data_IF_367856512013
#
_entry.id   IF_367856512013
#
_cell.length_a   1.000
_cell.length_b   1.000
_cell.length_c   1.000
_cell.angle_alpha   90.00
_cell.angle_beta   90.00
_cell.angle_gamma   90.00
#
_symmetry.space_group_name_H-M   'P 1'
#
loop_
_entity.id
_entity.type
_entity.pdbx_description
1 polymer ?
#
# COMPACT_ATOMS: atom_id res chain seq x y z
N UNK A 1 -4.57 16.30 16.57
CA UNK A 1 -5.09 15.12 15.78
C UNK A 1 -4.76 15.26 14.98
N UNK A 2 -3.91 15.39 14.31
CA UNK A 2 -4.32 15.21 12.44
C UNK A 2 -5.23 13.70 11.89
N UNK A 3 -5.74 14.67 11.37
CA UNK A 3 -6.78 13.77 10.70
C UNK A 3 -6.28 13.09 9.19
N UNK A 4 -5.34 12.36 8.74
CA UNK A 4 -4.66 12.29 7.70
C UNK A 4 -6.27 11.19 7.13
N UNK A 5 -6.59 12.26 5.81
CA UNK A 5 -7.37 11.58 4.93
C UNK A 5 -7.13 10.57 4.36
N UNK A 6 -8.15 9.47 4.85
CA UNK A 6 -7.63 8.02 4.79
C UNK A 6 -7.79 7.93 2.96
N UNK A 7 -7.31 7.38 2.60
CA UNK A 7 -7.55 6.30 0.94
C UNK A 7 -7.55 5.28 1.23
N UNK A 8 -8.27 4.09 0.59
CA UNK A 8 -9.01 2.82 0.66
C UNK A 8 -7.39 1.93 0.01
N UNK A 9 -6.57 2.42 -1.18
CA UNK A 9 -5.78 2.11 -0.90
C UNK A 9 -4.15 2.30 -1.09
N UNK A 10 -4.01 3.09 0.54
CA UNK A 10 -3.12 3.34 0.85
C UNK A 10 -3.19 2.88 2.44
N UNK A 11 -2.12 2.08 2.94
CA UNK A 11 -1.80 1.64 4.41
C UNK A 11 -1.25 2.96 4.81
N UNK A 12 -2.88 2.67 6.42
CA UNK A 12 -2.59 4.07 7.05
C UNK A 12 -1.26 3.46 8.52
N UNK A 13 -1.12 4.38 8.47
CA UNK A 13 0.31 5.23 10.24
C UNK A 13 -1.10 5.40 11.14
N UNK A 14 -1.04 3.96 12.34
CA UNK A 14 -2.00 3.96 13.17
C UNK A 14 -1.36 5.11 14.44
N UNK A 15 0.28 4.18 14.72
CA UNK A 15 0.88 4.79 15.72
C UNK A 15 2.35 5.08 15.58
N UNK A 16 2.69 6.48 16.03
CA UNK A 16 4.03 6.15 16.03
C UNK A 16 4.78 6.38 17.54
N UNK A 17 5.96 6.09 18.18
CA UNK A 17 6.32 6.08 19.27
C UNK A 17 7.89 5.67 19.06
N UNK A 18 8.75 5.90 20.24
CA UNK A 18 10.04 5.88 19.87
C UNK A 18 10.54 5.41 21.50
N UNK A 19 11.84 4.46 21.36
CA UNK A 19 12.34 4.55 22.99
C UNK A 19 14.17 4.95 21.91
N UNK A 20 14.76 4.90 23.32
CA UNK A 20 16.07 5.74 23.18
C UNK A 20 17.15 5.20 21.88
N UNK A 21 16.20 4.13 22.04
CA UNK A 21 17.42 3.48 20.54
C UNK A 21 16.80 3.50 18.92
N UNK A 22 15.59 3.43 19.00
CA UNK A 22 14.87 3.10 17.85
C UNK A 22 13.55 3.95 17.38
N UNK A 23 12.70 4.02 16.43
CA UNK A 23 11.14 4.49 16.20
C UNK A 23 10.45 3.20 15.73
N UNK A 24 9.30 3.19 15.53
CA UNK A 24 8.56 2.24 15.84
C UNK A 24 7.17 2.94 15.16
N UNK A 25 6.52 2.13 13.94
CA UNK A 25 5.24 2.30 13.53
C UNK A 25 4.29 1.18 13.68
N UNK A 26 3.05 1.53 14.17
CA UNK A 26 2.02 0.46 13.93
C UNK A 26 1.32 1.09 12.98
N UNK A 27 1.51 0.26 11.92
CA UNK A 27 0.38 0.36 10.48
C UNK A 27 -0.87 -0.79 10.28
N UNK A 28 -1.45 -0.65 9.47
CA UNK A 28 -2.21 -1.34 9.02
C UNK A 28 -1.79 -2.63 8.42
N UNK A 29 -2.43 -4.02 8.45
CA UNK A 29 -1.53 -5.22 8.33
C UNK A 29 -1.83 -5.47 6.64
N UNK A 30 -0.99 -5.74 5.89
CA UNK A 30 -1.22 -5.97 4.62
C UNK A 30 -0.86 -7.42 4.39
N UNK A 31 -2.31 -8.10 4.55
CA UNK A 31 -2.30 -10.03 5.24
C UNK A 31 -1.48 -11.04 4.22
N UNK A 32 -1.42 -10.09 2.80
CA UNK A 32 -1.29 -11.35 1.29
C UNK A 32 0.59 -10.79 1.73
N UNK A 33 0.99 -9.92 1.86
CA UNK A 33 2.80 -9.41 1.44
C UNK A 33 2.51 -8.75 0.82
N UNK A 34 3.58 -8.22 -0.36
CA UNK A 34 3.83 -7.70 -0.98
C UNK A 34 3.69 -8.20 -2.75
N UNK A 35 3.03 -7.64 -3.40
CA UNK A 35 2.87 -8.04 -5.15
C UNK A 35 3.84 -8.24 -5.32
N UNK A 36 5.40 -7.83 -5.50
CA UNK A 36 6.57 -8.56 -5.86
C UNK A 36 6.32 -10.05 -5.88
N UNK A 37 6.14 -10.22 -4.52
CA UNK A 37 6.31 -12.18 -4.20
C UNK A 37 4.99 -12.67 -4.63
N UNK A 38 3.73 -12.08 -5.09
CA UNK A 38 2.88 -12.82 -5.52
C UNK A 38 3.31 -13.44 -7.07
N UNK A 39 3.47 -12.14 -8.28
CA UNK A 39 4.07 -11.83 -9.33
C UNK A 39 4.98 -13.05 -9.45
N UNK A 40 6.17 -13.26 -8.63
CA UNK A 40 7.31 -14.58 -8.48
C UNK A 40 6.51 -16.01 -8.19
N UNK A 41 5.64 -16.18 -7.89
CA UNK A 41 5.07 -17.10 -7.28
C UNK A 41 4.37 -17.84 -8.77
N UNK A 42 3.66 -16.71 -9.45
CA UNK A 42 2.80 -16.85 -10.37
C UNK A 42 3.49 -17.13 -11.66
N UNK A 43 4.88 -17.14 -11.97
CA UNK A 43 5.71 -17.58 -12.73
C UNK A 43 5.52 -19.17 -13.19
N UNK A 44 5.44 -19.70 -14.38
CA UNK A 44 5.48 -18.82 -15.58
C UNK A 44 4.08 -18.31 -15.88
N UNK A 45 3.01 -18.19 -15.47
CA UNK A 45 1.37 -18.62 -15.60
C UNK A 45 1.56 -16.64 -14.59
N UNK A 46 1.89 -15.49 -15.62
CA UNK A 46 1.56 -14.38 -15.09
C UNK A 46 -0.17 -13.98 -14.85
N UNK A 47 -0.12 -13.35 -14.05
CA UNK A 47 -1.43 -12.90 -14.31
C UNK A 47 -2.03 -12.81 -15.44
N UNK A 48 -4.11 -13.09 -15.41
CA UNK A 48 -4.54 -12.74 -16.23
C UNK A 48 -4.81 -11.29 -16.31
N UNK A 49 -5.13 -10.62 -17.72
CA UNK A 49 -4.90 -9.64 -17.92
C UNK A 49 -6.46 -8.80 -17.02
N UNK A 50 -7.29 -9.43 -16.55
CA UNK A 50 -8.34 -8.65 -15.61
C UNK A 50 -8.04 -8.23 -14.54
N UNK A 51 -6.77 -9.28 -13.97
CA UNK A 51 -5.97 -9.14 -12.69
C UNK A 51 -4.78 -7.84 -12.56
N UNK A 52 -4.31 -8.29 -13.70
CA UNK A 52 -3.65 -6.80 -14.00
C UNK A 52 -4.53 -5.55 -14.26
N UNK A 53 -5.26 -5.61 -14.75
CA UNK A 53 -6.07 -4.41 -14.51
C UNK A 53 -6.74 -3.77 -13.25
N UNK A 54 -7.44 -4.35 -12.79
CA UNK A 54 -7.66 -3.98 -11.19
C UNK A 54 -6.70 -3.75 -10.54
N UNK A 55 -5.88 -4.37 -10.26
CA UNK A 55 -4.53 -3.99 -9.46
C UNK A 55 -3.11 -2.83 -10.25
N UNK A 56 -3.55 -2.54 -11.69
CA UNK A 56 -2.68 -1.30 -12.06
C UNK A 56 -3.88 -0.41 -11.68
N UNK A 57 -5.38 -0.18 -11.49
CA UNK A 57 -6.25 0.70 -11.42
C UNK A 57 -6.05 1.58 -9.90
N UNK A 58 -5.82 0.20 -8.70
CA UNK A 58 -5.87 0.25 -7.42
C UNK A 58 -4.50 1.46 -6.93
N UNK A 59 -3.42 0.88 -7.65
CA UNK A 59 -2.43 2.05 -8.10
C UNK A 59 -2.66 3.32 -8.14
N UNK A 60 -3.23 3.18 -9.51
CA UNK A 60 -3.74 4.48 -10.30
C UNK A 60 -4.56 5.58 -9.32
N UNK A 61 -5.17 4.90 -8.77
CA UNK A 61 -6.41 5.68 -7.53
C UNK A 61 -5.62 5.94 -6.73
N UNK A 62 -5.14 5.29 -5.86
CA UNK A 62 -3.25 5.32 -4.61
C UNK A 62 -2.73 6.72 -5.10
N UNK A 63 -1.88 6.48 -6.27
CA UNK A 63 -1.02 7.51 -6.89
C UNK A 63 -2.14 9.02 -6.95
N UNK A 64 -3.09 8.90 -7.83
CA UNK A 64 -4.00 10.07 -8.05
C UNK A 64 -4.51 10.83 -6.83
N UNK A 65 -4.58 10.43 -5.68
CA UNK A 65 -4.85 10.72 -4.06
C UNK A 65 -3.43 11.32 -3.88
N UNK A 66 -2.41 10.69 -4.20
CA UNK A 66 -1.04 11.91 -3.27
C UNK A 66 -0.83 12.46 -4.44
N UNK A 67 -0.71 12.47 -5.70
CA UNK A 67 -0.51 13.28 -6.11
C UNK A 67 -1.88 14.72 -6.20
N UNK A 68 -2.73 14.58 -6.05
CA UNK A 68 -3.99 15.75 -5.14
C UNK A 68 -3.32 16.40 -4.02
N UNK A 69 -2.78 15.52 -3.23
CA UNK A 69 -2.03 16.31 -1.58
C UNK A 69 -0.78 17.26 -1.83
N UNK A 70 -0.37 17.33 -3.34
CA UNK A 70 1.16 18.08 -3.62
C UNK A 70 2.34 17.61 -3.01
N UNK A 71 2.62 16.26 -3.00
CA UNK A 71 3.88 15.63 -2.70
C UNK A 71 4.15 15.37 -4.82
#
# INVERSE_FOLDING_TARGET
MAESQSNPFITQLIYAFQNADRMFFIMEAARAGNLYRILLKQTPRPFSYERIVFHAGEIACALSFLHSKSF
#
